data_IF_756739672738
#
_entry.id   IF_756739672738
#
_cell.length_a   1.000
_cell.length_b   1.000
_cell.length_c   1.000
_cell.angle_alpha   90.00
_cell.angle_beta   90.00
_cell.angle_gamma   90.00
#
_symmetry.space_group_name_H-M   'P 1'
#
loop_
_entity.id
_entity.type
_entity.pdbx_description
1 polymer ?
#
# COMPACT_ATOMS: atom_id res chain seq x y z
N UNK A 1 -35.01 -20.43 -1.53
CA UNK A 1 -36.45 -19.34 -1.57
C UNK A 1 -35.66 -18.14 -1.49
N UNK A 2 -34.13 -18.42 -2.33
CA UNK A 2 -33.24 -17.51 -2.51
C UNK A 2 -32.83 -16.37 -3.35
N UNK A 3 -33.80 -16.77 -4.39
CA UNK A 3 -33.08 -15.92 -5.47
C UNK A 3 -33.94 -14.69 -5.71
N UNK A 4 -35.08 -14.46 -4.93
CA UNK A 4 -35.87 -12.96 -4.25
C UNK A 4 -35.09 -12.24 -4.14
N UNK A 5 -34.35 -12.57 -2.83
CA UNK A 5 -33.61 -11.59 -1.72
C UNK A 5 -32.30 -10.48 -2.74
N UNK A 6 -32.14 -11.30 -3.22
CA UNK A 6 -30.78 -10.74 -4.83
C UNK A 6 -31.96 -9.86 -5.19
N UNK A 7 -32.44 -9.54 -5.56
CA UNK A 7 -33.26 -8.66 -6.76
C UNK A 7 -33.88 -7.84 -6.14
N UNK A 8 -34.66 -8.21 -4.52
CA UNK A 8 -34.45 -6.68 -4.16
C UNK A 8 -33.75 -5.93 -3.43
N UNK A 9 -32.48 -6.52 -3.14
CA UNK A 9 -30.56 -5.49 -2.76
C UNK A 9 -30.53 -4.34 -4.24
N UNK A 10 -30.79 -5.09 -5.35
CA UNK A 10 -30.39 -4.58 -6.92
C UNK A 10 -31.46 -3.42 -7.44
N UNK A 11 -32.89 -3.60 -6.95
CA UNK A 11 -34.08 -2.41 -6.80
C UNK A 11 -33.71 -1.13 -5.74
N UNK A 12 -33.23 -1.53 -4.62
CA UNK A 12 -33.09 -0.61 -3.65
C UNK A 12 -31.90 0.42 -3.70
N UNK A 13 -31.08 -0.72 -4.65
CA UNK A 13 -29.63 0.76 -4.55
C UNK A 13 -29.90 1.72 -5.40
N UNK A 14 -31.24 1.00 -6.92
CA UNK A 14 -31.13 1.48 -8.16
C UNK A 14 -32.04 3.12 -7.80
N UNK A 15 -32.65 3.17 -6.82
CA UNK A 15 -33.38 4.43 -6.71
C UNK A 15 -32.91 4.94 -5.29
N UNK A 16 -31.60 4.91 -4.75
CA UNK A 16 -30.77 6.06 -4.60
C UNK A 16 -29.80 6.77 -5.00
N UNK A 17 -29.49 5.81 -6.12
CA UNK A 17 -28.41 5.98 -6.81
C UNK A 17 -28.80 7.69 -7.95
N UNK A 18 -29.67 7.96 -8.22
CA UNK A 18 -30.53 8.22 -9.26
C UNK A 18 -30.61 10.25 -8.57
N UNK A 19 -30.37 10.48 -7.51
CA UNK A 19 -30.39 11.78 -7.15
C UNK A 19 -28.50 12.51 -6.26
N UNK A 20 -28.27 11.80 -6.89
CA UNK A 20 -26.24 12.41 -6.39
C UNK A 20 -25.17 12.21 -8.08
N UNK A 21 -25.96 12.62 -8.65
CA UNK A 21 -25.30 12.88 -10.00
C UNK A 21 -24.78 14.42 -10.15
N UNK A 22 -23.92 14.91 -8.98
CA UNK A 22 -23.13 16.03 -9.56
C UNK A 22 -22.06 16.22 -9.45
N UNK A 23 -21.67 15.92 -11.03
CA UNK A 23 -19.86 16.28 -11.27
C UNK A 23 -18.94 15.47 -10.60
N UNK A 24 -18.77 14.86 -10.25
CA UNK A 24 -17.04 14.23 -10.00
C UNK A 24 -16.81 13.49 -11.62
N UNK A 25 -15.42 14.07 -12.24
CA UNK A 25 -14.98 13.86 -12.84
C UNK A 25 -14.38 12.29 -12.42
N UNK A 26 -14.50 11.11 -13.23
CA UNK A 26 -14.64 9.77 -12.45
C UNK A 26 -13.15 9.42 -12.63
N UNK A 27 -12.07 10.13 -12.66
CA UNK A 27 -10.97 9.77 -12.88
C UNK A 27 -9.94 10.77 -12.47
N UNK A 28 -8.50 10.18 -12.06
CA UNK A 28 -7.63 11.29 -11.47
C UNK A 28 -7.19 11.78 -12.79
N UNK A 29 -6.86 13.03 -12.86
CA UNK A 29 -5.99 14.06 -14.17
C UNK A 29 -4.75 14.36 -13.37
N UNK A 30 -3.36 14.19 -13.76
CA UNK A 30 -2.33 14.90 -12.96
C UNK A 30 -1.55 15.02 -14.69
N UNK A 31 -1.03 16.76 -14.33
CA UNK A 31 -0.58 17.48 -15.78
C UNK A 31 1.25 16.83 -15.50
N UNK A 32 1.26 15.44 -15.34
CA UNK A 32 2.30 14.87 -15.05
C UNK A 32 2.13 14.07 -16.20
N UNK A 33 3.34 13.99 -17.06
CA UNK A 33 3.56 13.05 -18.31
C UNK A 33 3.76 11.15 -17.63
N UNK A 34 3.21 10.31 -18.08
CA UNK A 34 3.32 8.79 -17.51
C UNK A 34 4.58 8.61 -17.23
N UNK A 35 5.92 9.16 -18.57
CA UNK A 35 7.02 8.33 -17.39
C UNK A 35 7.38 8.64 -16.35
N UNK A 36 6.45 9.59 -15.99
CA UNK A 36 6.91 9.98 -14.77
C UNK A 36 6.93 9.22 -13.65
N UNK A 37 5.66 8.00 -13.20
CA UNK A 37 5.64 6.91 -12.99
C UNK A 37 6.69 5.32 -12.64
N UNK A 38 7.27 5.58 -13.95
CA UNK A 38 8.62 4.94 -13.78
C UNK A 38 9.65 6.15 -13.61
N UNK A 39 10.33 6.97 -13.47
CA UNK A 39 10.93 7.76 -12.94
C UNK A 39 10.56 7.92 -11.36
N UNK A 40 9.42 7.77 -11.19
CA UNK A 40 9.31 8.01 -9.32
C UNK A 40 9.65 6.81 -8.96
N UNK A 41 9.59 5.55 -9.79
CA UNK A 41 9.73 4.18 -8.76
C UNK A 41 11.27 4.18 -8.93
N UNK A 42 12.50 4.57 -9.25
CA UNK A 42 13.88 4.57 -9.42
C UNK A 42 13.85 5.47 -7.87
N UNK A 43 13.09 5.82 -6.88
CA UNK A 43 13.79 6.09 -5.53
C UNK A 43 13.87 4.83 -4.87
N UNK A 44 13.06 3.56 -5.54
CA UNK A 44 13.78 2.23 -4.85
C UNK A 44 14.45 1.73 -5.26
N UNK A 45 15.81 1.51 -4.94
CA UNK A 45 17.01 0.84 -5.23
C UNK A 45 17.10 -0.74 -4.82
N UNK A 46 15.73 -1.23 -3.83
CA UNK A 46 15.56 -2.26 -3.14
C UNK A 46 14.03 -2.61 -3.27
N UNK A 47 14.07 -3.41 -3.31
CA UNK A 47 12.67 -3.79 -4.13
C UNK A 47 12.15 -4.44 -2.76
N UNK A 48 12.72 -4.75 -1.43
CA UNK A 48 11.72 -4.62 0.23
C UNK A 48 11.92 -3.06 0.53
N UNK A 49 12.51 -2.25 0.53
CA UNK A 49 11.94 -0.96 0.38
C UNK A 49 10.46 -0.76 -0.23
N UNK A 50 10.68 -1.10 -1.10
CA UNK A 50 8.90 -0.93 -2.19
C UNK A 50 7.88 -1.55 -1.37
N UNK A 51 8.10 -2.83 -0.93
CA UNK A 51 6.74 -3.45 0.02
C UNK A 51 7.12 -2.71 1.49
N UNK A 52 8.05 -2.05 1.94
CA UNK A 52 7.96 -1.43 3.01
C UNK A 52 6.55 -0.31 3.17
N UNK A 53 6.94 0.42 1.75
CA UNK A 53 5.99 1.17 1.85
C UNK A 53 4.66 1.11 2.05
N UNK A 54 4.47 -0.10 1.34
CA UNK A 54 2.48 -0.50 1.23
C UNK A 54 2.44 -1.45 2.42
N UNK A 55 3.50 -1.79 3.34
CA UNK A 55 3.10 -2.22 4.62
C UNK A 55 2.74 -0.94 5.78
N UNK A 56 3.66 0.00 5.58
CA UNK A 56 3.92 1.40 6.39
C UNK A 56 2.27 2.23 5.92
N UNK A 57 1.51 1.65 4.84
CA UNK A 57 -0.10 2.22 4.90
C UNK A 57 -0.71 1.93 5.23
N UNK A 58 -0.93 0.76 5.73
CA UNK A 58 -1.64 -0.15 6.42
C UNK A 58 -1.56 -0.21 8.13
N UNK A 59 0.03 -0.33 7.83
CA UNK A 59 0.38 0.27 9.43
C UNK A 59 -0.40 1.60 10.05
N UNK A 60 -0.26 2.91 9.50
CA UNK A 60 -0.54 4.09 9.76
C UNK A 60 -1.97 4.43 10.42
N UNK A 61 -1.75 4.77 11.37
CA UNK A 61 -2.83 5.32 12.48
C UNK A 61 -4.08 5.80 11.91
N UNK A 62 -4.57 6.12 10.56
CA UNK A 62 -5.97 6.40 9.92
C UNK A 62 -6.52 4.81 9.66
N UNK A 63 -5.63 4.24 9.18
CA UNK A 63 -5.63 2.49 8.85
C UNK A 63 -6.01 1.63 9.78
N UNK A 64 -5.30 1.43 10.88
CA UNK A 64 -5.12 0.47 12.36
C UNK A 64 -5.36 -0.93 11.86
N UNK A 65 -4.82 -1.12 10.65
CA UNK A 65 -5.11 -2.56 9.90
C UNK A 65 -4.78 -3.65 11.49
N UNK A 66 -5.32 -4.57 11.46
CA UNK A 66 -4.93 -5.55 12.66
C UNK A 66 -3.52 -6.66 11.89
N UNK A 67 -4.00 -6.97 10.71
CA UNK A 67 -3.39 -7.98 10.39
C UNK A 67 -3.18 -7.70 8.27
N UNK A 68 -1.83 -7.92 7.82
CA UNK A 68 -1.80 -7.65 6.80
C UNK A 68 -0.56 -8.62 5.96
N UNK A 69 -1.46 -9.25 4.96
CA UNK A 69 -1.12 -10.55 3.80
C UNK A 69 -0.25 -10.26 3.09
N UNK A 70 0.62 -10.82 2.58
CA UNK A 70 1.64 -10.91 0.99
C UNK A 70 1.50 -11.76 0.63
N UNK A 71 1.49 -11.80 -0.87
CA UNK A 71 0.83 -12.99 -1.16
C UNK A 71 1.41 -12.96 -2.64
N UNK A 72 1.64 -14.30 -3.23
CA UNK A 72 1.93 -14.34 -4.79
C UNK A 72 0.71 -15.16 -5.20
N UNK A 73 0.12 -14.99 -6.21
CA UNK A 73 -0.76 -15.99 -7.23
C UNK A 73 -0.25 -15.55 -8.76
N UNK A 74 -1.61 -16.48 -9.22
CA UNK A 74 -1.39 -16.07 -10.60
C UNK A 74 -3.47 -15.57 -10.73
N UNK A 75 -3.21 -14.81 -11.88
CA UNK A 75 -4.27 -14.28 -12.58
C UNK A 75 -3.85 -14.56 -14.09
N UNK A 76 -4.77 -14.84 -14.23
CA UNK A 76 -4.73 -15.30 -16.20
C UNK A 76 -3.15 -15.89 -17.13
N UNK A 77 -2.61 -16.61 -15.64
CA UNK A 77 -1.55 -16.54 -16.28
C UNK A 77 -0.52 -15.25 -16.11
N UNK A 78 -0.64 -14.73 -15.44
CA UNK A 78 0.50 -13.70 -14.80
C UNK A 78 0.26 -13.82 -13.70
N UNK A 79 1.51 -13.41 -13.08
CA UNK A 79 2.65 -13.57 -11.26
C UNK A 79 1.91 -12.49 -11.34
N UNK A 80 1.35 -12.40 -10.01
CA UNK A 80 1.00 -11.57 -9.45
C UNK A 80 0.83 -11.16 -7.87
N UNK A 81 1.70 -10.11 -7.25
CA UNK A 81 1.93 -10.25 -5.85
C UNK A 81 0.74 -9.23 -5.29
N UNK A 82 0.20 -9.56 -4.37
CA UNK A 82 -1.30 -9.29 -3.16
C UNK A 82 -0.97 -8.52 -2.29
N UNK A 83 -1.09 -7.86 -1.54
CA UNK A 83 -1.13 -7.34 -0.70
C UNK A 83 -2.68 -6.72 0.05
N UNK A 84 -2.94 -7.38 1.09
CA UNK A 84 -4.54 -6.63 1.90
C UNK A 84 -4.65 -6.61 3.07
N UNK A 85 -5.20 -5.65 3.87
CA UNK A 85 -5.24 -5.63 5.22
C UNK A 85 -6.42 -5.11 5.18
N UNK A 86 -7.19 -5.54 7.00
CA UNK A 86 -8.00 -5.93 6.70
C UNK A 86 -8.06 -4.33 7.62
N UNK A 87 -7.86 -3.48 7.58
CA UNK A 87 -7.95 -1.83 8.34
C UNK A 87 -9.55 -0.96 7.87
N UNK A 88 -8.99 0.36 8.47
CA UNK A 88 -10.22 0.50 7.71
C UNK A 88 -10.75 1.03 6.21
N UNK A 89 -10.12 0.79 5.35
CA UNK A 89 -10.48 0.79 3.88
C UNK A 89 -10.66 2.49 3.26
N UNK A 90 -11.32 2.63 2.55
CA UNK A 90 -10.71 3.57 1.63
C UNK A 90 -12.65 4.43 0.67
N UNK A 91 -12.83 5.64 1.06
CA UNK A 91 -14.03 5.82 0.31
C UNK A 91 -13.28 6.24 -1.11
N UNK A 92 -14.22 6.82 -2.01
CA UNK A 92 -13.74 7.80 -3.17
C UNK A 92 -13.02 8.56 -3.27
N UNK A 93 -12.87 9.72 -2.23
CA UNK A 93 -11.92 10.94 -2.40
C UNK A 93 -10.73 10.22 -1.45
N UNK A 94 -10.71 9.38 -0.80
CA UNK A 94 -9.91 8.86 -0.18
C UNK A 94 -8.92 8.28 -1.14
N UNK A 95 -9.44 7.42 -1.85
CA UNK A 95 -8.48 6.41 -3.31
C UNK A 95 -8.32 7.68 -4.42
N UNK A 96 -9.18 8.87 -4.75
CA UNK A 96 -8.69 9.56 -5.52
C UNK A 96 -7.52 10.37 -4.70
N UNK A 97 -7.30 10.98 -3.66
CA UNK A 97 -6.10 11.32 -2.97
C UNK A 97 -5.04 10.42 -3.21
N UNK A 98 -5.13 8.98 -2.64
CA UNK A 98 -3.93 8.31 -2.48
C UNK A 98 -3.56 8.00 -3.89
N UNK A 99 -4.11 8.12 -4.58
CA UNK A 99 -3.57 7.78 -6.29
C UNK A 99 -3.27 8.85 -6.78
N UNK A 100 -3.29 10.43 -6.40
CA UNK A 100 -3.13 11.46 -7.23
C UNK A 100 -1.81 12.01 -6.23
N UNK A 101 -0.93 12.63 -7.22
CA UNK A 101 0.18 12.94 -6.36
C UNK A 101 0.13 14.13 -5.41
N UNK A 102 0.81 14.28 -4.38
CA UNK A 102 0.99 15.17 -3.58
C UNK A 102 0.40 15.60 -2.57
N UNK A 103 -0.61 14.65 -2.29
CA UNK A 103 -1.65 14.41 -1.14
C UNK A 103 -1.27 13.95 0.04
N UNK A 104 -1.41 14.63 1.17
CA UNK A 104 -1.19 13.48 2.72
C UNK A 104 -1.38 14.37 3.49
N UNK A 105 -3.23 13.86 4.26
CA UNK A 105 -3.58 14.38 4.94
C UNK A 105 -3.64 13.44 6.47
N UNK A 106 -2.45 12.86 6.52
CA UNK A 106 -2.08 12.05 7.93
C UNK A 106 -1.43 12.77 8.95
N UNK A 107 -2.62 12.16 10.19
CA UNK A 107 -2.06 13.04 11.56
C UNK A 107 -1.71 11.79 12.39
N UNK A 108 -0.96 11.95 13.50
CA UNK A 108 -0.96 11.53 14.65
C UNK A 108 -2.00 10.88 15.96
N UNK A 109 -2.01 9.48 15.68
CA UNK A 109 -3.64 9.21 16.29
C UNK A 109 -3.20 8.42 17.68
N UNK A 110 -3.97 8.71 18.65
CA UNK A 110 -3.60 7.86 19.99
C UNK A 110 -1.83 7.68 20.19
N UNK A 111 -1.10 8.72 19.65
CA UNK A 111 0.30 8.69 20.23
C UNK A 111 1.02 7.81 18.83
N UNK A 112 0.20 7.32 18.15
CA UNK A 112 0.56 7.03 17.02
C UNK A 112 1.09 7.42 15.68
N UNK A 113 2.31 7.69 15.56
CA UNK A 113 2.84 9.32 14.60
C UNK A 113 3.02 8.01 13.20
N UNK A 114 2.28 8.61 12.13
CA UNK A 114 2.12 8.04 10.68
C UNK A 114 3.12 7.84 10.12
N UNK A 115 4.08 6.96 9.48
CA UNK A 115 4.84 6.88 8.80
C UNK A 115 5.33 7.31 7.67
N UNK A 116 3.79 7.74 6.72
CA UNK A 116 3.70 7.88 5.53
C UNK A 116 3.78 9.66 5.24
N UNK A 117 4.72 10.37 5.25
CA UNK A 117 4.77 11.90 5.25
C UNK A 117 4.52 12.65 4.18
N UNK A 118 5.40 11.69 2.94
CA UNK A 118 5.49 12.32 1.41
C UNK A 118 3.65 12.46 0.57
N UNK A 119 2.90 11.50 1.00
CA UNK A 119 1.95 10.95 0.58
C UNK A 119 2.30 10.38 -1.15
N UNK A 120 3.37 9.65 -1.12
CA UNK A 120 4.24 8.89 -2.51
C UNK A 120 4.24 7.38 -2.27
N UNK A 121 4.70 7.23 -1.10
CA UNK A 121 4.89 5.33 -0.79
C UNK A 121 4.14 4.58 -1.77
N UNK A 122 3.07 4.80 -1.54
CA UNK A 122 2.28 3.94 -2.54
C UNK A 122 2.77 3.74 -4.36
N UNK A 123 2.92 5.10 -4.82
CA UNK A 123 3.02 5.24 -6.55
C UNK A 123 4.39 4.51 -6.46
N UNK A 124 5.45 5.19 -6.11
CA UNK A 124 7.08 4.59 -5.74
C UNK A 124 6.98 3.21 -6.02
N UNK A 125 6.79 2.83 -4.36
CA UNK A 125 6.42 1.18 -4.52
C UNK A 125 5.94 0.59 -5.62
N UNK A 126 4.90 0.80 -5.59
CA UNK A 126 4.15 -0.02 -6.55
C UNK A 126 4.06 -0.17 -7.57
N UNK A 127 4.56 1.16 -8.66
CA UNK A 127 5.40 1.40 -9.80
C UNK A 127 6.67 0.67 -9.71
N UNK A 128 7.62 0.19 -8.74
CA UNK A 128 9.26 -0.55 -8.57
C UNK A 128 8.73 -1.61 -8.88
N UNK A 129 7.28 -2.29 -7.86
CA UNK A 129 7.57 -4.07 -7.82
C UNK A 129 6.97 -4.29 -9.31
N UNK A 130 6.37 -3.14 -10.41
CA UNK A 130 5.17 -4.08 -11.58
C UNK A 130 4.92 -3.15 -11.95
N UNK A 131 4.50 -2.77 -13.49
CA UNK A 131 4.37 -1.72 -14.08
C UNK A 131 2.22 -1.39 -14.16
N UNK A 132 2.24 -2.64 -13.26
CA UNK A 132 0.85 -1.93 -13.48
C UNK A 132 -0.17 -2.95 -11.99
N UNK A 133 -0.51 -1.86 -11.22
CA UNK A 133 -1.20 -2.04 -9.81
C UNK A 133 -2.94 -1.90 -9.80
N UNK A 134 -3.80 -2.26 -9.21
CA UNK A 134 -5.33 -1.78 -8.88
C UNK A 134 -5.74 -2.11 -7.28
N UNK A 135 -6.06 -1.55 -7.10
CA UNK A 135 -6.90 -1.57 -5.85
C UNK A 135 -7.80 -1.36 -5.97
N UNK A 136 -8.36 -2.48 -4.69
CA UNK A 136 -9.62 -2.58 -3.91
C UNK A 136 -9.82 -2.01 -3.19
N UNK A 137 -11.00 -1.58 -2.50
CA UNK A 137 -10.46 -0.91 -0.62
C UNK A 137 -12.49 -0.55 -0.81
N UNK A 138 -12.57 -1.27 0.77
CA UNK A 138 -14.24 -0.86 0.94
C UNK A 138 -14.04 -0.32 2.91
N UNK A 139 -15.30 -0.07 2.50
CA UNK A 139 -15.44 0.54 4.32
C UNK A 139 -16.72 0.28 4.46
N UNK A 140 -17.32 0.80 5.63
CA UNK A 140 -18.59 0.19 6.16
C UNK A 140 -20.01 0.77 5.08
N UNK A 141 -19.52 2.01 4.40
CA UNK A 141 -20.56 2.43 3.40
C UNK A 141 -20.42 2.23 1.61
N UNK A 142 -19.48 1.75 1.42
CA UNK A 142 -18.46 2.01 -0.20
C UNK A 142 -17.95 1.11 -0.03
N UNK A 143 -17.16 0.72 -1.95
CA UNK A 143 -16.50 0.17 -1.87
C UNK A 143 -15.93 0.78 -3.90
N UNK A 144 -14.87 1.32 -3.89
CA UNK A 144 -13.94 1.49 -4.77
C UNK A 144 -12.86 0.67 -5.11
N UNK A 145 -12.70 0.91 -6.52
CA UNK A 145 -11.31 0.06 -7.37
C UNK A 145 -10.73 1.21 -7.68
N UNK A 146 -9.63 0.97 -8.10
CA UNK A 146 -8.67 2.42 -8.71
C UNK A 146 -7.57 1.58 -9.59
N UNK A 147 -6.83 2.00 -10.91
CA UNK A 147 -6.39 1.52 -11.77
C UNK A 147 -5.16 2.62 -11.88
N UNK A 148 -4.05 2.08 -11.15
CA UNK A 148 -2.89 2.56 -11.73
C UNK A 148 -1.49 1.76 -12.64
N UNK A 149 -1.82 1.94 -13.91
CA UNK A 149 -1.34 0.92 -15.06
C UNK A 149 -0.62 1.97 -16.23
N UNK A 150 0.67 1.61 -16.20
CA UNK A 150 1.67 2.46 -17.31
C UNK A 150 0.84 1.38 -18.33
N UNK A 151 1.08 0.17 -18.50
CA UNK A 151 0.31 -0.24 -19.77
C UNK A 151 -0.98 0.25 -20.18
N UNK A 152 -2.00 0.53 -19.01
CA UNK A 152 -3.30 1.29 -19.66
C UNK A 152 -2.62 2.74 -20.31
N UNK A 153 -2.29 3.53 -19.74
CA UNK A 153 -1.71 4.92 -20.11
C UNK A 153 -0.80 4.67 -21.68
N UNK A 154 0.20 3.90 -21.46
CA UNK A 154 0.58 3.36 -23.33
C UNK A 154 0.05 3.01 -24.23
N UNK A 155 -1.39 2.58 -24.24
CA UNK A 155 -2.16 1.68 -24.87
C UNK A 155 -3.21 3.12 -25.46
N UNK A 156 -3.81 3.85 -24.60
CA UNK A 156 -3.96 4.86 -24.70
C UNK A 156 -3.17 6.16 -25.39
N UNK A 157 -2.17 5.90 -25.59
CA UNK A 157 -1.36 7.04 -25.54
C UNK A 157 -1.54 8.23 -25.09
N UNK A 158 -1.61 8.52 -23.39
CA UNK A 158 -1.94 9.76 -22.71
C UNK A 158 -0.68 10.38 -22.81
N UNK A 159 -0.83 11.92 -23.06
CA UNK A 159 0.29 12.81 -22.45
C UNK A 159 0.25 13.06 -21.05
N UNK A 160 -0.54 12.68 -20.38
CA UNK A 160 -1.02 13.01 -18.77
C UNK A 160 -1.23 11.67 -18.30
N UNK A 161 -0.55 11.61 -16.76
CA UNK A 161 -1.43 10.56 -15.99
C UNK A 161 -3.17 10.94 -15.34
N UNK A 162 -3.87 9.37 -16.29
CA UNK A 162 -5.10 9.25 -15.94
C UNK A 162 -5.32 7.86 -14.93
N UNK A 163 -6.29 8.27 -13.76
CA UNK A 163 -6.00 6.89 -13.39
C UNK A 163 -7.49 6.83 -13.22
N UNK A 164 -8.01 5.90 -13.41
CA UNK A 164 -9.42 5.31 -13.28
C UNK A 164 -10.04 4.90 -12.48
N UNK A 165 -10.70 5.54 -11.26
CA UNK A 165 -11.57 4.82 -10.04
C UNK A 165 -13.19 4.82 -10.67
N UNK A 166 -13.17 3.98 -9.87
CA UNK A 166 -15.01 3.41 -10.34
C UNK A 166 -15.41 2.87 -8.37
N UNK A 167 -16.48 3.36 -8.52
CA UNK A 167 -17.68 2.68 -7.59
C UNK A 167 -18.38 2.24 -8.50
N UNK A 168 -18.67 1.46 -9.29
CA UNK A 168 -19.11 0.84 -10.70
C UNK A 168 -20.06 2.00 -11.25
N UNK A 169 -19.34 3.00 -11.52
CA UNK A 169 -19.69 4.09 -12.73
C UNK A 169 -19.28 3.80 -14.14
N UNK A 170 -20.13 4.13 -14.88
CA UNK A 170 -20.23 3.73 -16.43
C UNK A 170 -18.85 3.68 -16.96
N UNK A 171 -18.09 5.00 -17.22
CA UNK A 171 -16.89 5.29 -17.69
C UNK A 171 -15.44 4.95 -17.44
N UNK A 172 -15.17 5.08 -15.83
CA UNK A 172 -14.15 4.38 -15.31
C UNK A 172 -14.27 3.13 -15.05
N UNK A 173 -14.71 2.42 -15.16
CA UNK A 173 -15.55 0.54 -14.81
C UNK A 173 -15.19 0.38 -16.55
N UNK A 174 -15.55 0.84 -17.76
CA UNK A 174 -15.22 0.20 -19.44
C UNK A 174 -13.41 0.08 -19.22
N UNK A 175 -12.80 0.94 -19.05
CA UNK A 175 -11.40 1.46 -19.06
C UNK A 175 -10.75 -0.15 -17.65
N UNK A 176 -11.07 0.11 -16.79
CA UNK A 176 -10.87 -1.12 -15.77
C UNK A 176 -11.17 -2.19 -16.06
N UNK A 177 -12.33 -2.45 -16.83
CA UNK A 177 -12.73 -3.85 -17.23
C UNK A 177 -11.90 -3.96 -18.67
N UNK A 178 -11.14 -3.35 -19.33
CA UNK A 178 -10.37 -3.35 -20.63
C UNK A 178 -9.57 -4.06 -20.72
N UNK A 179 -8.51 -2.76 -19.73
CA UNK A 179 -7.06 -2.57 -19.62
C UNK A 179 -6.56 -3.48 -18.42
N UNK A 180 -7.47 -3.62 -17.08
CA UNK A 180 -7.08 -4.62 -16.11
C UNK A 180 -7.11 -6.09 -16.56
N UNK A 181 -6.38 -6.88 -15.43
CA UNK A 181 -6.68 -8.45 -15.25
C UNK A 181 -8.19 -8.92 -15.12
N UNK A 182 -9.14 -7.83 -14.61
CA UNK A 182 -10.82 -8.30 -14.41
C UNK A 182 -11.36 -7.49 -15.36
N UNK A 183 -12.05 -8.40 -16.06
CA UNK A 183 -12.34 -8.27 -17.41
C UNK A 183 -14.65 -8.23 -17.02
N UNK A 184 -15.11 -8.40 -15.99
CA UNK A 184 -15.84 -8.75 -15.73
C UNK A 184 -16.45 -7.80 -14.43
N UNK A 185 -17.91 -7.58 -14.33
CA UNK A 185 -17.90 -6.96 -12.81
C UNK A 185 -17.92 -7.82 -11.76
N UNK A 186 -18.30 -9.14 -11.99
CA UNK A 186 -18.15 -10.23 -11.20
C UNK A 186 -16.80 -10.22 -10.44
N UNK A 187 -15.84 -10.33 -11.05
CA UNK A 187 -14.55 -10.65 -11.33
C UNK A 187 -13.88 -10.12 -10.21
N UNK A 188 -14.23 -8.28 -10.47
CA UNK A 188 -14.18 -7.18 -9.53
C UNK A 188 -14.54 -7.58 -8.12
N UNK A 189 -15.85 -7.85 -8.00
CA UNK A 189 -16.52 -7.93 -6.84
C UNK A 189 -16.40 -9.12 -6.21
N UNK A 190 -15.61 -10.39 -6.74
CA UNK A 190 -14.58 -11.34 -6.19
C UNK A 190 -13.64 -10.89 -5.50
N UNK A 191 -13.09 -10.05 -5.88
CA UNK A 191 -11.52 -9.08 -5.00
C UNK A 191 -11.74 -8.43 -4.34
N UNK A 192 -13.07 -7.54 -4.40
CA UNK A 192 -13.58 -7.17 -3.05
C UNK A 192 -14.38 -7.82 -2.00
N UNK A 193 -14.91 -9.25 -2.31
CA UNK A 193 -15.23 -10.18 -1.59
C UNK A 193 -14.00 -10.49 -0.53
N UNK A 194 -13.02 -11.02 -1.24
CA UNK A 194 -12.48 -11.64 -0.88
C UNK A 194 -11.21 -10.64 0.45
N UNK A 195 -11.61 -9.30 0.65
CA UNK A 195 -11.63 -8.26 1.88
C UNK A 195 -11.52 -8.99 2.71
N UNK A 196 -12.26 -10.16 3.03
CA UNK A 196 -13.12 -10.58 4.02
C UNK A 196 -12.90 -11.45 4.84
N UNK A 197 -12.00 -11.22 6.18
CA UNK A 197 -12.06 -12.05 7.17
C UNK A 197 -13.01 -13.06 7.46
N UNK A 198 -13.03 -14.14 7.42
CA UNK A 198 -13.59 -15.39 7.43
C UNK A 198 -14.83 -15.28 8.36
N UNK A 199 -15.03 -14.36 9.72
CA UNK A 199 -16.05 -13.87 10.82
C UNK A 199 -16.50 -13.03 10.79
N UNK A 200 -16.83 -12.20 9.58
CA UNK A 200 -17.91 -11.16 9.72
C UNK A 200 -18.40 -10.93 8.53
N UNK A 201 -19.32 -10.47 8.53
CA UNK A 201 -20.04 -10.04 7.13
C UNK A 201 -20.09 -8.19 6.71
N UNK A 202 -19.27 -7.75 8.04
CA UNK A 202 -19.01 -6.26 7.56
C UNK A 202 -17.43 -6.02 7.45
N UNK A 203 -16.79 -6.63 6.88
CA UNK A 203 -15.24 -5.88 6.86
C UNK A 203 -14.48 -5.24 6.37
N UNK A 204 -13.88 -4.15 6.66
CA UNK A 204 -13.34 -3.31 6.45
C UNK A 204 -12.00 -4.10 5.61
N UNK A 205 -11.26 -2.65 4.73
CA UNK A 205 -9.91 -2.69 4.51
C UNK A 205 -9.40 -2.88 3.06
N UNK A 206 -8.06 -3.12 2.40
CA UNK A 206 -7.62 -2.87 1.11
C UNK A 206 -6.92 -3.83 0.79
N UNK A 207 -7.18 -4.36 -0.77
CA UNK A 207 -6.30 -5.00 -1.56
C UNK A 207 -5.32 -4.66 -2.63
N UNK A 208 -4.43 -4.88 -2.59
CA UNK A 208 -4.00 -4.18 -3.79
C UNK A 208 -3.24 -5.65 -4.61
N UNK A 209 -2.91 -5.40 -5.80
CA UNK A 209 -2.93 -6.24 -6.84
C UNK A 209 -2.02 -5.94 -7.69
N UNK A 210 -0.35 -5.97 -7.96
CA UNK A 210 0.76 -5.82 -8.90
C UNK A 210 1.00 -6.62 -9.77
N UNK A 211 1.08 -6.64 -11.17
CA UNK A 211 1.52 -7.59 -12.09
C UNK A 211 2.49 -6.59 -12.74
N UNK A 212 2.51 -7.64 -13.79
CA UNK A 212 3.75 -7.47 -14.57
C UNK A 212 5.00 -6.76 -14.54
N UNK A 213 5.06 -7.87 -13.09
CA UNK A 213 6.33 -7.31 -12.16
C UNK A 213 7.68 -7.07 -12.99
N UNK A 214 8.57 -6.77 -11.89
CA UNK A 214 9.93 -6.28 -12.61
C UNK A 214 11.29 -7.82 -12.83
N UNK A 215 11.24 -7.72 -14.00
CA UNK A 215 12.41 -9.35 -14.68
C UNK A 215 13.59 -8.30 -14.05
N UNK A 216 14.55 -9.43 -13.70
CA UNK A 216 16.41 -9.10 -13.86
C UNK A 216 16.40 -10.29 -14.76
N UNK A 217 17.05 -10.17 -15.84
CA UNK A 217 17.72 -10.81 -16.88
C UNK A 217 16.91 -12.06 -17.27
N UNK A 218 15.87 -11.50 -17.79
CA UNK A 218 14.85 -12.91 -18.16
C UNK A 218 13.84 -13.70 -16.79
N UNK A 219 14.17 -13.57 -15.82
CA UNK A 219 13.44 -13.74 -14.63
C UNK A 219 13.04 -12.61 -13.73
N UNK A 220 12.04 -12.87 -13.36
CA UNK A 220 11.50 -12.36 -11.92
C UNK A 220 12.56 -12.03 -11.12
N UNK A 221 12.54 -11.07 -10.19
CA UNK A 221 13.23 -10.21 -9.25
C UNK A 221 13.25 -11.11 -8.18
N UNK A 222 11.76 -11.43 -7.99
CA UNK A 222 11.53 -12.34 -6.81
C UNK A 222 11.92 -13.48 -7.30
N UNK A 223 12.14 -14.63 -6.00
CA UNK A 223 12.10 -16.11 -5.77
C UNK A 223 10.95 -16.72 -4.86
N UNK A 224 9.77 -17.14 -5.76
CA UNK A 224 8.94 -17.81 -5.42
C UNK A 224 9.07 -19.18 -4.44
N UNK A 225 10.12 -19.66 -4.73
CA UNK A 225 9.88 -21.75 -4.86
C UNK A 225 11.24 -22.23 -4.16
N UNK A 226 11.80 -21.18 -3.67
CA UNK A 226 12.79 -21.83 -2.87
C UNK A 226 12.56 -21.79 -1.39
N UNK A 227 11.64 -20.59 -0.97
CA UNK A 227 11.09 -21.08 0.48
C UNK A 227 9.31 -20.98 -0.06
N UNK A 228 8.00 -21.69 -0.05
CA UNK A 228 6.48 -21.79 -0.38
C UNK A 228 6.28 -20.81 0.59
N UNK A 229 7.14 -20.42 2.08
CA UNK A 229 6.27 -19.46 3.16
C UNK A 229 7.25 -18.14 2.91
N UNK A 230 8.17 -17.65 1.77
CA UNK A 230 8.44 -16.83 1.80
C UNK A 230 8.72 -16.01 0.43
N UNK A 231 9.20 -14.34 0.21
CA UNK A 231 9.41 -13.96 -0.85
C UNK A 231 11.03 -13.79 -1.08
N UNK A 232 11.52 -14.22 -1.84
CA UNK A 232 13.35 -13.81 -1.49
C UNK A 232 13.62 -13.10 -3.15
N UNK A 233 15.09 -12.59 -2.61
CA UNK A 233 15.98 -12.15 -3.48
C UNK A 233 16.63 -12.79 -3.77
N UNK A 234 17.11 -13.78 -5.64
CA UNK A 234 17.94 -14.24 -5.98
C UNK A 234 19.24 -13.86 -5.54
N UNK A 235 20.32 -14.67 -5.36
CA UNK A 235 21.31 -14.52 -5.03
C UNK A 235 22.37 -13.37 -5.95
N UNK A 236 22.01 -13.62 -7.44
CA UNK A 236 22.32 -12.97 -8.51
C UNK A 236 21.99 -11.42 -8.80
N UNK A 237 20.86 -11.76 -8.62
CA UNK A 237 19.93 -10.35 -8.24
C UNK A 237 20.73 -9.67 -7.32
N UNK A 238 20.96 -9.95 -5.92
CA UNK A 238 21.41 -9.54 -4.53
C UNK A 238 23.12 -9.15 -4.99
N UNK A 239 23.55 -9.99 -5.82
CA UNK A 239 25.30 -9.77 -5.68
C UNK A 239 25.31 -8.71 -6.81
N UNK A 240 24.04 -7.99 -7.70
CA UNK A 240 24.32 -7.28 -8.98
C UNK A 240 24.01 -6.19 -8.29
N UNK A 241 22.99 -6.13 -7.05
CA UNK A 241 22.46 -4.90 -6.26
C UNK A 241 23.73 -4.19 -5.73
N UNK A 242 24.19 -5.36 -5.03
CA UNK A 242 25.79 -5.15 -4.30
C UNK A 242 26.70 -4.10 -5.11
N UNK A 243 26.76 -4.56 -5.89
CA UNK A 243 28.07 -4.26 -7.21
C UNK A 243 27.06 -2.28 -6.78
N UNK A 244 26.50 -2.05 -7.31
CA UNK A 244 25.81 -0.78 -7.33
C UNK A 244 25.92 -0.19 -5.43
N UNK A 245 25.90 -0.94 -4.57
CA UNK A 245 26.24 -0.56 -3.54
C UNK A 245 27.07 -0.88 -3.09
N UNK A 246 28.57 0.24 -3.23
CA UNK A 246 29.79 0.06 -2.60
C UNK A 246 29.49 0.90 -0.93
N UNK A 247 28.74 -0.26 0.07
CA UNK A 247 29.25 0.16 1.31
C UNK A 247 30.65 -0.37 1.54
N UNK A 248 32.00 0.28 2.34
CA UNK A 248 32.72 -0.11 2.72
C UNK A 248 32.70 -1.43 3.97
N UNK A 249 33.55 -2.22 3.98
CA UNK A 249 33.19 -2.87 4.91
C UNK A 249 31.73 -4.11 5.23
N UNK A 250 31.70 -5.27 4.43
CA UNK A 250 31.14 -6.22 5.32
C UNK A 250 32.34 -7.71 4.57
N UNK A 251 33.05 -8.54 5.56
CA UNK A 251 34.05 -9.48 4.96
C UNK A 251 33.41 -10.33 5.28
N UNK A 252 31.72 -10.84 5.19
CA UNK A 252 31.28 -12.04 5.39
C UNK A 252 30.48 -12.54 3.99
N UNK A 253 31.18 -13.38 3.39
CA UNK A 253 30.57 -14.23 1.85
C UNK A 253 29.06 -13.96 1.91
N UNK A 254 28.24 -13.62 3.07
CA UNK A 254 26.63 -13.84 2.72
C UNK A 254 26.11 -12.63 3.75
N UNK A 255 25.30 -11.65 3.16
CA UNK A 255 24.91 -10.43 3.85
C UNK A 255 23.49 -11.17 4.53
N UNK A 256 23.70 -9.80 5.63
CA UNK A 256 22.10 -10.53 6.81
C UNK A 256 20.92 -11.32 5.64
N UNK A 257 20.33 -12.15 6.31
CA UNK A 257 18.96 -12.94 5.91
C UNK A 257 17.68 -11.67 5.76
N UNK A 258 18.45 -10.62 6.12
CA UNK A 258 17.00 -9.19 5.83
C UNK A 258 17.34 -8.80 4.65
N UNK A 259 18.63 -8.63 4.21
CA UNK A 259 18.56 -8.38 2.76
C UNK A 259 17.76 -9.36 1.50
N UNK A 260 17.83 -10.77 1.57
CA UNK A 260 17.20 -11.05 0.31
C UNK A 260 16.01 -12.16 1.08
N UNK A 261 15.58 -12.50 2.53
CA UNK A 261 14.19 -12.90 3.10
C UNK A 261 13.70 -11.37 3.07
N UNK A 262 12.13 -11.48 2.49
CA UNK A 262 11.26 -10.92 2.98
C UNK A 262 10.51 -10.97 4.31
N UNK A 263 9.96 -12.06 4.69
CA UNK A 263 10.14 -12.73 6.24
C UNK A 263 11.25 -11.86 7.23
N UNK A 264 12.58 -12.34 6.70
CA UNK A 264 13.59 -12.00 7.57
C UNK A 264 13.37 -9.82 8.16
N UNK A 265 13.85 -9.76 7.10
CA UNK A 265 12.94 -8.06 6.73
C UNK A 265 11.86 -7.42 7.74
N UNK A 266 10.61 -8.18 7.14
CA UNK A 266 9.47 -8.06 7.91
C UNK A 266 9.74 -8.02 9.52
N UNK A 267 10.30 -9.16 10.28
CA UNK A 267 10.57 -9.49 11.80
C UNK A 267 11.13 -8.24 12.46
N UNK A 268 11.73 -7.47 11.76
CA UNK A 268 12.72 -6.26 12.16
C UNK A 268 12.14 -4.49 11.73
N UNK A 269 11.20 -4.90 10.96
CA UNK A 269 10.57 -3.87 10.33
C UNK A 269 10.13 -2.76 11.27
N UNK A 270 9.11 -3.26 12.54
CA UNK A 270 9.00 -1.98 13.23
C UNK A 270 9.26 -2.69 14.76
N UNK A 271 10.31 -1.25 15.25
CA UNK A 271 10.68 -1.52 16.90
C UNK A 271 9.72 -2.02 17.82
N UNK A 272 8.48 -1.75 17.25
CA UNK A 272 7.52 -2.14 18.47
C UNK A 272 5.82 -2.60 17.36
N UNK A 273 6.00 -3.85 16.80
CA UNK A 273 5.15 -4.14 16.41
C UNK A 273 3.74 -4.14 16.92
N UNK A 274 2.52 -3.12 16.04
CA UNK A 274 1.12 -3.00 16.44
C UNK A 274 0.56 -3.58 15.49
N UNK A 275 0.51 -4.72 14.29
CA UNK A 275 0.25 -5.24 13.27
C UNK A 275 0.65 -6.53 13.14
N UNK A 276 0.27 -7.63 12.82
CA UNK A 276 0.70 -8.79 12.70
C UNK A 276 1.15 -8.83 10.66
N UNK A 277 1.89 -9.03 10.46
CA UNK A 277 2.21 -9.57 8.64
C UNK A 277 2.43 -11.17 8.47
N UNK A 278 1.81 -11.23 7.64
CA UNK A 278 1.45 -12.34 6.83
C UNK A 278 2.31 -12.61 5.94
N UNK A 279 3.06 -13.44 5.26
CA UNK A 279 3.86 -13.98 4.20
C UNK A 279 3.13 -15.26 3.41
N UNK A 280 2.78 -15.60 2.61
CA UNK A 280 2.43 -16.68 1.69
C UNK A 280 1.79 -17.68 2.31
N UNK A 281 0.72 -17.22 3.35
CA UNK A 281 0.32 -17.94 4.23
C UNK A 281 0.72 -18.18 5.69
N UNK A 282 2.02 -17.67 6.36
CA UNK A 282 1.92 -17.90 7.49
C UNK A 282 2.49 -16.62 7.87
N UNK A 283 2.22 -16.77 9.64
CA UNK A 283 2.47 -15.36 10.49
C UNK A 283 3.73 -15.32 10.57
N UNK A 284 4.64 -13.81 10.36
CA UNK A 284 6.05 -13.60 10.64
C UNK A 284 6.24 -13.32 11.77
N UNK A 285 7.21 -14.29 12.23
CA UNK A 285 7.73 -13.85 13.91
C UNK A 285 8.63 -12.84 14.48
N UNK A 286 7.44 -11.51 14.79
CA UNK A 286 8.67 -9.88 14.78
C UNK A 286 9.30 -10.27 16.16
N UNK A 287 10.74 -9.47 15.78
CA UNK A 287 11.18 -9.66 16.85
C UNK A 287 11.32 -8.77 17.92
N UNK A 288 11.27 -7.96 18.86
CA UNK A 288 11.72 -7.40 19.46
C UNK A 288 13.09 -6.85 19.74
N UNK A 289 14.11 -6.09 18.69
CA UNK A 289 15.15 -6.24 19.17
C UNK A 289 16.18 -5.82 20.12
N UNK A 290 15.43 -5.03 20.69
CA UNK A 290 16.10 -4.59 22.22
C UNK A 290 15.68 -5.54 23.27
N UNK A 291 15.17 -6.82 23.04
CA UNK A 291 15.14 -8.23 23.46
C UNK A 291 15.42 -9.13 23.49
N UNK A 292 16.38 -9.39 22.17
CA UNK A 292 16.71 -10.25 21.28
C UNK A 292 18.22 -10.54 21.68
N UNK A 293 18.89 -9.06 22.01
CA UNK A 293 20.51 -9.23 22.45
C UNK A 293 21.01 -9.42 23.65
N UNK A 294 22.13 -9.79 23.69
CA UNK A 294 22.67 -10.01 25.22
C UNK A 294 23.66 -8.73 25.11
N UNK A 295 23.45 -8.51 27.23
CA UNK A 295 24.58 -7.75 27.67
C UNK A 295 24.12 -6.26 27.08
N UNK A 296 22.55 -6.23 27.26
CA UNK A 296 21.93 -4.26 27.23
C UNK A 296 22.53 -3.51 27.65
N UNK A 297 23.10 -2.28 27.15
CA UNK A 297 23.33 -1.33 28.09
C UNK A 297 22.48 -0.48 27.48
N UNK A 298 22.33 0.44 28.10
CA UNK A 298 21.11 1.88 27.55
C UNK A 298 22.13 3.03 27.82
N UNK A 299 22.18 4.31 26.91
CA UNK A 299 22.84 5.20 26.74
C UNK A 299 21.83 6.10 26.56
N UNK A 300 22.24 7.54 26.66
CA UNK A 300 20.95 8.77 26.27
C UNK A 300 22.29 10.10 26.13
N UNK A 301 21.62 9.75 24.33
CA UNK A 301 22.27 11.07 23.43
C UNK A 301 21.29 12.38 24.04
N UNK A 302 21.96 13.75 24.06
CA UNK A 302 21.53 14.83 23.91
C UNK A 302 22.07 15.43 22.66
N UNK A 303 21.22 15.43 21.45
CA UNK A 303 21.45 16.78 20.65
C UNK A 303 21.77 17.95 20.71
N UNK A 304 22.54 18.37 20.36
CA UNK A 304 23.01 20.22 20.43
C UNK A 304 22.20 20.74 19.09
N UNK A 305 20.99 21.07 19.14
CA UNK A 305 20.39 21.98 17.63
C UNK A 305 20.34 23.21 18.19
N UNK A 306 21.20 23.67 17.42
CA UNK A 306 20.87 25.29 17.20
C UNK A 306 19.65 26.00 17.14
N UNK A 307 19.10 26.50 17.70
CA UNK A 307 17.59 27.30 17.68
C UNK A 307 16.63 26.35 17.55
N UNK A 308 16.05 25.25 18.69
CA UNK A 308 14.44 25.08 19.24
C UNK A 308 14.37 26.26 19.86
N UNK A 309 13.56 27.61 19.59
CA UNK A 309 13.07 28.55 20.57
C UNK A 309 11.57 27.08 21.07
N UNK A 310 11.82 26.85 21.83
CA UNK A 310 11.14 25.73 23.13
C UNK A 310 9.88 25.36 22.38
N UNK A 311 9.65 24.01 22.17
CA UNK A 311 8.47 23.97 21.90
C UNK A 311 7.23 24.02 22.87
N UNK A 312 8.07 23.87 24.14
CA UNK A 312 7.30 24.49 25.34
C UNK A 312 6.91 25.43 25.75
N UNK A 313 7.19 26.80 24.79
CA UNK A 313 6.42 27.93 24.95
C UNK A 313 5.74 28.36 24.30
N UNK A 314 5.41 27.39 22.98
CA UNK A 314 3.95 27.76 21.80
C UNK A 314 3.30 26.95 22.61
N UNK A 315 3.10 25.95 23.28
CA UNK A 315 2.14 25.03 23.71
C UNK A 315 1.41 26.02 25.11
N UNK A 316 2.03 26.95 25.69
CA UNK A 316 1.85 28.00 26.56
C UNK A 316 1.04 28.65 26.47
N UNK A 317 1.03 29.19 25.06
CA UNK A 317 0.43 30.28 24.30
C UNK A 317 -1.08 30.00 23.75
N UNK A 318 -1.05 29.02 23.72
CA UNK A 318 -2.67 28.13 23.65
C UNK A 318 -3.67 28.59 25.09
N UNK A 319 -3.21 28.29 25.82
CA UNK A 319 -3.92 27.98 27.69
C UNK A 319 -3.96 29.48 27.85
N UNK A 320 -4.05 30.53 27.97
CA UNK A 320 -3.66 32.00 28.08
C UNK A 320 -4.94 32.43 27.51
N UNK A 321 -6.18 32.14 27.31
CA UNK A 321 -7.49 32.86 26.68
C UNK A 321 -8.22 33.32 28.34
N UNK A 322 -8.23 34.94 28.50
CA UNK A 322 -8.92 35.08 29.81
C UNK A 322 -10.70 35.09 29.47
N UNK A 323 -10.52 33.90 30.45
CA UNK A 323 -12.03 33.72 30.79
C UNK A 323 -12.72 35.26 31.11
N UNK A 324 -12.88 35.86 30.37
CA UNK A 324 -14.00 37.61 30.54
C UNK A 324 -15.12 37.08 31.43
N UNK A 325 -15.55 37.15 32.45
CA UNK A 325 -16.07 37.40 33.51
C UNK A 325 -17.35 38.49 33.32
N UNK A 326 -18.54 38.86 32.38
CA UNK A 326 -19.26 39.43 32.43
C UNK A 326 -20.46 38.78 32.07
#
# INVERSE_FOLDING_TARGET
>A
MDKIKIKTLYSSLNVSISLLSLHHSSSVHGLIHPNYLHSNSTSHTWSFSAIAELIDNAYDPDVTAKQFWIDKTMIKGQDCLTFTDNGAGMDYDKMYKMLSFGFNDKQTVNGHVPVGIYGNGFKSGSMRLGKDAIVFSKNEDSMCVGLLSQTYLEQIKAEHIIVPITMFHAASLQDILRYSLFQTVDQLLCELKAINSPSSTNSTGTRIIIWNLRNSSEQLEFDFSSDRYDIRIPADVYESSKKQYKKPEHVMQSGPETDYSLRAYCSVLYLKPRMHIIIRGQKVKTELISKSLAYIFKDKYRPKIPNIVSFYQIVKRVNEYPVNNC
#
